data_IF_811810272694
#
_entry.id   IF_811810272694
#
_cell.length_a   1.000
_cell.length_b   1.000
_cell.length_c   1.000
_cell.angle_alpha   90.00
_cell.angle_beta   90.00
_cell.angle_gamma   90.00
#
_symmetry.space_group_name_H-M   'P 1'
#
loop_
_entity.id
_entity.type
_entity.pdbx_description
1 polymer ?
#
# COMPACT_ATOMS: atom_id res chain seq x y z
N UNK A 1 10.58 -8.16 6.85
CA UNK A 1 12.29 -7.06 7.12
C UNK A 1 13.05 -7.21 8.99
N UNK A 2 12.20 -7.35 9.41
CA UNK A 2 12.50 -7.61 11.02
C UNK A 2 13.15 -9.20 10.82
N UNK A 3 12.41 -10.17 10.44
CA UNK A 3 12.77 -11.42 11.17
C UNK A 3 14.20 -11.88 10.03
N UNK A 4 14.06 -11.12 8.97
CA UNK A 4 15.52 -11.43 8.27
C UNK A 4 16.88 -10.62 8.74
N UNK A 5 16.74 -9.52 9.35
CA UNK A 5 17.94 -8.90 10.48
C UNK A 5 17.81 -9.64 11.63
N UNK A 6 16.93 -10.30 12.20
CA UNK A 6 17.00 -11.54 12.99
C UNK A 6 18.07 -12.48 12.68
N UNK A 7 18.04 -13.20 11.90
CA UNK A 7 18.30 -14.14 11.54
C UNK A 7 20.32 -13.86 11.18
N UNK A 8 20.37 -12.56 10.98
CA UNK A 8 21.82 -12.32 11.01
C UNK A 8 22.58 -11.95 12.51
N UNK A 9 21.07 -11.19 13.46
CA UNK A 9 21.78 -11.32 14.50
C UNK A 9 22.03 -12.12 15.35
N UNK A 10 20.67 -13.15 15.45
CA UNK A 10 20.46 -13.80 16.56
C UNK A 10 21.41 -14.43 17.51
N UNK A 11 22.17 -14.86 16.95
CA UNK A 11 23.70 -15.19 17.65
C UNK A 11 23.97 -14.16 18.42
N UNK A 12 24.04 -13.11 18.68
CA UNK A 12 24.27 -11.95 19.43
C UNK A 12 22.96 -11.63 20.66
N UNK A 13 21.42 -11.78 20.15
CA UNK A 13 20.54 -10.93 21.07
C UNK A 13 19.66 -12.42 21.88
N UNK A 14 20.22 -13.23 21.29
CA UNK A 14 18.64 -14.39 22.19
C UNK A 14 17.49 -14.25 21.60
N UNK A 15 16.74 -14.47 23.18
CA UNK A 15 15.07 -14.31 23.16
C UNK A 15 14.89 -13.26 23.44
N UNK A 16 15.22 -12.28 22.98
CA UNK A 16 14.41 -10.43 23.31
C UNK A 16 13.28 -10.90 22.63
N UNK A 17 12.84 -10.05 23.55
CA UNK A 17 10.89 -10.00 22.98
C UNK A 17 10.89 -8.92 22.17
N UNK A 18 10.15 -9.00 20.99
CA UNK A 18 10.12 -8.72 19.69
C UNK A 18 8.27 -7.98 19.90
N UNK A 19 7.94 -6.59 19.35
CA UNK A 19 6.79 -6.28 19.28
C UNK A 19 6.56 -5.89 17.58
N UNK A 20 6.16 -6.35 17.50
CA UNK A 20 5.98 -6.24 16.13
C UNK A 20 4.20 -4.95 15.93
N UNK A 21 4.36 -4.24 15.32
CA UNK A 21 2.93 -3.34 14.42
C UNK A 21 2.84 -3.06 13.33
N UNK A 22 1.67 -3.67 12.55
CA UNK A 22 1.78 -3.92 11.19
C UNK A 22 -0.02 -4.10 11.03
N UNK A 23 -0.04 -3.90 9.89
CA UNK A 23 -1.59 -4.17 9.26
C UNK A 23 -1.75 -5.20 9.00
N UNK A 24 -1.10 -6.06 8.57
CA UNK A 24 -1.71 -7.30 8.30
C UNK A 24 -0.46 -8.40 9.29
N UNK A 25 -1.17 -9.28 9.44
CA UNK A 25 -0.77 -10.92 10.21
C UNK A 25 -0.06 -11.77 9.42
N UNK A 26 0.46 -11.62 7.98
CA UNK A 26 0.59 -12.24 7.69
C UNK A 26 2.18 -11.66 7.46
N UNK A 27 3.33 -12.79 6.48
CA UNK A 27 4.27 -12.69 6.19
C UNK A 27 4.53 -13.25 4.51
N UNK A 28 5.27 -13.03 3.92
CA UNK A 28 5.78 -12.71 2.76
C UNK A 28 7.09 -14.04 2.64
N UNK A 29 7.79 -14.59 1.89
CA UNK A 29 8.83 -14.93 1.53
C UNK A 29 9.59 -13.92 1.39
N UNK A 30 11.30 -14.37 1.62
CA UNK A 30 12.10 -13.12 1.68
C UNK A 30 12.27 -12.38 0.26
N UNK A 31 11.71 -13.36 -0.42
CA UNK A 31 12.27 -12.70 -2.67
C UNK A 31 11.40 -11.47 -2.50
N UNK A 32 10.22 -11.43 -2.12
CA UNK A 32 8.98 -10.45 -2.27
C UNK A 32 9.70 -8.70 -1.84
N UNK A 33 10.39 -9.18 -0.72
CA UNK A 33 10.92 -7.65 -0.51
C UNK A 33 12.31 -6.99 -0.93
N UNK A 34 12.86 -8.03 -1.85
CA UNK A 34 14.74 -7.43 -2.16
C UNK A 34 14.71 -8.16 -3.19
N UNK A 35 13.15 -8.06 -4.65
CA UNK A 35 13.77 -8.77 -5.96
C UNK A 35 13.17 -7.34 -6.80
N UNK A 36 13.50 -6.21 -6.19
CA UNK A 36 12.78 -5.33 -7.21
C UNK A 36 11.88 -5.72 -8.26
N UNK A 37 11.44 -6.62 -8.20
CA UNK A 37 10.44 -7.03 -9.35
C UNK A 37 9.15 -7.13 -8.83
N UNK A 38 8.03 -6.45 -9.68
CA UNK A 38 6.75 -6.61 -8.94
C UNK A 38 6.15 -8.18 -9.63
N UNK A 39 6.08 -8.67 -8.52
CA UNK A 39 5.58 -9.73 -7.66
C UNK A 39 3.95 -9.97 -8.03
N UNK A 40 2.63 -10.40 -8.89
CA UNK A 40 2.29 -10.65 -8.72
C UNK A 40 1.47 -11.38 -7.94
N UNK A 41 0.96 -10.83 -6.81
CA UNK A 41 0.69 -11.18 -5.29
C UNK A 41 -0.50 -12.48 -5.68
N UNK A 42 -1.22 -12.21 -6.43
CA UNK A 42 -2.56 -13.53 -7.05
C UNK A 42 -1.31 -14.90 -6.58
N UNK A 43 -0.24 -15.43 -6.57
CA UNK A 43 0.64 -16.85 -6.26
C UNK A 43 1.38 -15.96 -5.26
N UNK A 44 1.44 -15.05 -4.39
CA UNK A 44 1.95 -14.87 -3.55
C UNK A 44 1.48 -16.25 -2.14
N UNK A 45 2.54 -16.92 -1.73
CA UNK A 45 2.16 -18.01 -0.31
C UNK A 45 2.76 -16.96 0.47
N UNK A 46 1.37 -16.34 1.01
CA UNK A 46 1.61 -15.46 2.46
C UNK A 46 1.72 -16.48 3.67
N UNK A 47 2.14 -16.61 4.78
CA UNK A 47 1.83 -17.21 6.27
C UNK A 47 2.08 -16.52 7.47
N UNK A 48 0.67 -16.75 7.87
CA UNK A 48 0.41 -16.08 9.11
C UNK A 48 1.85 -15.98 10.24
N UNK A 49 1.95 -14.96 10.54
CA UNK A 49 2.50 -14.40 11.28
C UNK A 49 2.60 -15.52 12.78
N UNK A 50 1.81 -16.10 13.42
CA UNK A 50 1.47 -16.73 14.43
C UNK A 50 2.67 -18.52 14.27
N UNK A 51 3.07 -18.96 12.96
CA UNK A 51 3.18 -19.77 12.68
C UNK A 51 4.76 -19.68 12.85
N UNK A 52 5.24 -18.32 13.28
CA UNK A 52 6.80 -18.08 14.10
C UNK A 52 6.95 -17.94 15.25
N UNK A 53 5.47 -18.05 15.31
CA UNK A 53 5.62 -18.03 17.42
C UNK A 53 6.52 -18.96 18.00
N UNK A 54 6.50 -20.56 17.64
CA UNK A 54 7.47 -20.90 17.76
C UNK A 54 8.56 -21.04 18.04
N UNK A 55 9.02 -20.35 16.64
CA UNK A 55 10.73 -19.74 16.32
C UNK A 55 10.97 -18.45 17.18
N UNK A 56 9.93 -17.82 17.37
CA UNK A 56 10.71 -16.27 17.68
C UNK A 56 9.73 -15.82 19.12
N UNK A 57 10.39 -14.79 20.09
CA UNK A 57 9.74 -14.70 20.92
C UNK A 57 9.10 -13.31 20.47
N UNK A 58 8.07 -13.27 19.67
CA UNK A 58 7.34 -11.67 19.70
C UNK A 58 5.58 -11.75 19.61
N UNK A 59 5.14 -10.38 19.67
CA UNK A 59 3.74 -10.12 19.62
C UNK A 59 3.53 -9.04 18.99
N UNK A 60 2.94 -9.30 18.44
CA UNK A 60 1.91 -9.01 17.09
C UNK A 60 0.58 -8.08 17.67
N UNK A 61 0.88 -6.41 17.31
CA UNK A 61 -0.26 -5.62 17.14
C UNK A 61 -0.63 -4.72 16.40
N UNK A 62 -1.78 -5.47 15.51
CA UNK A 62 -2.63 -5.55 14.49
C UNK A 62 -3.20 -3.90 14.42
N UNK A 63 -2.74 -3.08 12.93
CA UNK A 63 -3.32 -2.00 12.96
C UNK A 63 -4.35 -2.02 11.59
N UNK A 64 -5.39 -2.28 11.90
CA UNK A 64 -6.21 -2.83 10.30
C UNK A 64 -5.94 -1.22 8.90
N UNK A 65 -6.09 -1.67 7.91
CA UNK A 65 -6.52 -0.40 7.52
C UNK A 65 -7.84 -0.65 7.76
N UNK A 66 -7.92 1.21 7.50
CA UNK A 66 -9.66 1.50 7.67
C UNK A 66 -10.01 1.93 6.25
N UNK A 67 -9.80 0.94 4.65
CA UNK A 67 -10.49 0.99 3.37
C UNK A 67 -11.53 0.94 3.55
N UNK A 68 -12.08 0.17 3.94
CA UNK A 68 -13.81 -0.15 3.93
C UNK A 68 -14.54 1.44 4.50
N UNK A 69 -14.02 1.47 5.89
CA UNK A 69 -14.64 3.31 6.11
C UNK A 69 -14.45 3.92 5.68
N UNK A 70 -13.24 4.10 5.17
CA UNK A 70 -12.68 5.27 4.13
C UNK A 70 -13.48 5.39 2.71
N UNK A 71 -13.90 4.03 2.01
CA UNK A 71 -14.57 4.13 1.17
C UNK A 71 -16.31 4.32 1.39
N UNK A 72 -16.64 3.85 2.27
CA UNK A 72 -17.99 4.43 3.22
C UNK A 72 -18.15 5.55 3.43
N UNK A 73 -17.59 6.33 3.80
CA UNK A 73 -17.28 7.97 3.74
C UNK A 73 -17.35 8.32 2.60
N UNK A 74 -16.29 8.03 2.01
CA UNK A 74 -16.05 8.66 0.45
C UNK A 74 -17.69 8.69 -0.66
N UNK A 75 -18.03 7.98 -0.73
CA UNK A 75 -19.39 7.68 -1.10
C UNK A 75 -20.56 8.39 -0.60
N UNK A 76 -20.40 8.40 0.87
CA UNK A 76 -21.29 9.64 1.29
C UNK A 76 -21.10 11.08 1.08
N UNK A 77 -19.93 11.52 1.22
CA UNK A 77 -19.27 12.66 1.44
C UNK A 77 -19.25 12.81 -0.59
N UNK A 78 -19.33 11.69 -1.79
CA UNK A 78 -19.45 12.39 -3.15
C UNK A 78 -20.53 11.79 -3.48
N UNK A 79 -22.21 11.79 -3.12
CA UNK A 79 -22.85 11.02 -3.55
C UNK A 79 -22.94 10.59 -5.14
N UNK A 80 -22.46 12.13 -6.11
CA UNK A 80 -22.31 11.92 -7.50
C UNK A 80 -21.03 10.97 -8.28
N UNK A 81 -20.20 10.78 -7.21
CA UNK A 81 -19.29 9.61 -7.43
C UNK A 81 -19.34 8.46 -8.26
N UNK A 82 -19.14 8.35 -9.51
CA UNK A 82 -18.97 7.14 -10.26
C UNK A 82 -17.74 6.36 -10.20
N UNK A 83 -16.48 7.02 -10.17
CA UNK A 83 -15.24 6.10 -10.34
C UNK A 83 -14.38 6.62 -8.90
N UNK A 84 -13.92 5.31 -8.47
CA UNK A 84 -12.82 5.46 -7.10
C UNK A 84 -11.90 4.71 -8.18
N UNK A 85 -10.42 6.02 -7.73
CA UNK A 85 -9.34 5.86 -8.38
C UNK A 85 -8.93 5.29 -6.58
N UNK A 86 -7.78 4.62 -7.19
CA UNK A 86 -6.77 3.71 -5.93
C UNK A 86 -4.95 4.17 -6.30
N UNK A 87 -4.90 4.98 -5.80
CA UNK A 87 -3.58 5.30 -6.77
C UNK A 87 -2.34 5.24 -5.06
N UNK A 88 -1.11 4.20 -5.76
CA UNK A 88 -0.35 3.61 -4.58
C UNK A 88 0.89 3.08 -5.75
N UNK A 89 2.10 3.00 -4.92
CA UNK A 89 2.88 2.19 -5.34
C UNK A 89 3.08 0.48 -5.41
N UNK A 90 3.79 0.20 -5.89
CA UNK A 90 4.26 -1.63 -6.08
C UNK A 90 4.59 -2.40 -4.77
N UNK A 91 4.32 -1.44 -3.80
CA UNK A 91 4.98 -2.01 -2.41
C UNK A 91 4.37 -3.17 -2.29
N UNK A 92 4.98 -4.44 -1.56
CA UNK A 92 3.84 -5.88 -1.62
C UNK A 92 2.10 -5.08 -0.42
N UNK A 93 2.46 -4.62 0.42
CA UNK A 93 0.90 -4.07 1.29
C UNK A 93 0.18 -3.41 0.59
N UNK A 94 0.42 -2.25 -0.55
CA UNK A 94 -0.42 -1.90 -1.80
C UNK A 94 -0.90 -2.78 -2.77
N UNK A 95 -0.20 -3.94 -2.95
CA UNK A 95 -0.72 -4.72 -3.68
C UNK A 95 -1.88 -5.27 -3.16
N UNK A 96 -1.58 -5.87 -1.77
CA UNK A 96 -2.78 -6.73 -1.28
C UNK A 96 -4.03 -5.82 -1.07
N UNK A 97 -3.91 -4.37 -0.55
CA UNK A 97 -4.76 -3.43 -0.40
C UNK A 97 -5.36 -2.80 -1.89
N UNK A 98 -4.95 -2.94 -2.72
CA UNK A 98 -5.69 -2.71 -4.07
C UNK A 98 -6.57 -4.32 -4.27
N UNK A 99 -5.92 -5.45 -4.04
CA UNK A 99 -7.17 -6.54 -4.09
C UNK A 99 -8.00 -6.58 -2.98
N UNK A 100 -8.02 -6.11 -1.93
CA UNK A 100 -9.18 -5.68 -1.28
C UNK A 100 -9.82 -4.93 -0.98
N UNK A 101 -9.62 -3.78 -1.24
CA UNK A 101 -10.28 -2.50 -2.08
C UNK A 101 -10.97 -3.11 -3.15
N UNK A 102 -10.71 -3.48 -4.07
CA UNK A 102 -11.27 -3.92 -5.40
C UNK A 102 -12.29 -4.87 -4.82
N UNK A 103 -11.89 -5.61 -4.27
CA UNK A 103 -13.07 -6.78 -3.81
C UNK A 103 -14.55 -6.57 -2.97
N UNK A 104 -13.94 -5.24 -2.03
CA UNK A 104 -14.93 -4.33 -1.43
C UNK A 104 -15.89 -3.92 -2.62
N UNK A 105 -15.44 -2.72 -3.12
CA UNK A 105 -16.18 -2.64 -3.77
C UNK A 105 -17.14 -3.15 -4.74
N UNK A 106 -16.28 -3.98 -5.72
CA UNK A 106 -17.06 -4.89 -6.29
C UNK A 106 -18.11 -5.85 -5.55
N UNK A 107 -18.36 -6.13 -4.38
CA UNK A 107 -19.34 -6.33 -3.31
C UNK A 107 -20.32 -5.78 -3.13
N UNK A 108 -19.87 -4.37 -2.22
CA UNK A 108 -21.06 -3.66 -1.99
C UNK A 108 -21.07 -2.25 -2.83
N UNK A 109 -20.62 -1.66 -3.82
CA UNK A 109 -20.71 -0.76 -4.80
C UNK A 109 -20.71 -1.45 -6.09
N UNK A 110 -21.58 -2.06 -6.56
CA UNK A 110 -21.07 -2.61 -8.05
C UNK A 110 -21.30 -1.93 -9.34
N UNK A 111 -21.99 -0.42 -8.68
CA UNK A 111 -22.20 0.44 -9.42
C UNK A 111 -20.97 1.49 -9.62
N UNK A 112 -20.02 1.60 -9.02
CA UNK A 112 -18.75 2.39 -9.29
C UNK A 112 -17.48 1.53 -9.76
N UNK A 113 -17.27 2.44 -11.09
CA UNK A 113 -16.36 1.95 -11.48
C UNK A 113 -14.43 1.80 -10.55
N UNK A 114 -13.75 0.73 -10.68
CA UNK A 114 -12.57 1.02 -10.03
C UNK A 114 -11.70 1.29 -11.02
N UNK A 115 -10.96 2.28 -10.86
CA UNK A 115 -9.49 2.40 -11.42
C UNK A 115 -7.91 2.04 -10.43
N UNK A 116 -7.09 1.60 -11.01
CA UNK A 116 -5.67 1.75 -10.19
C UNK A 116 -4.74 2.57 -10.85
N UNK A 117 -4.12 3.67 -10.14
CA UNK A 117 -2.81 3.99 -10.19
C UNK A 117 -1.52 3.76 -9.90
N UNK A 118 -0.99 3.25 -10.41
CA UNK A 118 0.45 2.59 -10.19
C UNK A 118 1.45 3.26 -10.19
N UNK A 119 2.15 3.50 -9.49
CA UNK A 119 3.55 4.66 -9.38
C UNK A 119 4.73 3.56 -10.04
N UNK A 120 4.70 2.52 -10.68
CA UNK A 120 6.01 2.04 -10.88
C UNK A 120 5.73 2.42 -12.62
N UNK A 121 4.05 2.08 -13.42
CA UNK A 121 3.84 1.87 -14.11
C UNK A 121 3.59 3.55 -15.03
N UNK A 122 3.78 4.57 -14.11
CA UNK A 122 3.39 6.03 -14.21
C UNK A 122 4.22 6.67 -13.12
N UNK A 123 4.95 7.90 -14.36
CA UNK A 123 5.75 8.42 -13.65
C UNK A 123 5.07 9.82 -12.83
N UNK A 124 5.70 10.46 -12.07
CA UNK A 124 5.35 11.47 -11.24
C UNK A 124 4.50 12.69 -11.81
N UNK A 125 4.92 13.21 -13.39
CA UNK A 125 3.81 14.00 -13.91
C UNK A 125 2.90 13.51 -14.96
N UNK A 126 2.69 11.73 -14.64
CA UNK A 126 1.35 11.07 -14.79
C UNK A 126 0.50 11.32 -13.56
N UNK A 127 1.07 10.96 -12.66
CA UNK A 127 0.32 11.18 -10.94
C UNK A 127 -0.21 12.78 -10.97
N UNK A 128 0.53 14.18 -11.40
CA UNK A 128 0.20 15.35 -11.31
C UNK A 128 -0.71 14.98 -12.29
N UNK A 129 -0.31 15.16 -13.51
CA UNK A 129 -1.80 15.06 -14.73
C UNK A 129 -3.12 14.40 -13.94
N UNK A 130 -2.94 13.40 -13.88
CA UNK A 130 -4.68 12.75 -13.16
C UNK A 130 -4.72 13.86 -12.09
N UNK A 131 -3.64 13.99 -11.31
CA UNK A 131 -4.16 15.20 -9.37
C UNK A 131 -4.50 16.08 -9.82
N UNK A 132 -4.69 16.66 -11.51
CA UNK A 132 -5.02 18.04 -11.60
C UNK A 132 -5.96 17.95 -12.71
N UNK A 133 -6.15 17.27 -13.08
CA UNK A 133 -7.55 17.05 -14.27
C UNK A 133 -9.10 16.90 -13.27
N UNK A 134 -9.42 17.99 -13.02
CA UNK A 134 -10.94 18.08 -12.89
C UNK A 134 -12.09 17.40 -13.01
N UNK A 135 -12.42 15.79 -12.86
CA UNK A 135 -13.16 15.29 -12.92
C UNK A 135 -14.33 15.01 -11.60
N UNK A 136 -15.15 15.66 -11.95
CA UNK A 136 -15.64 15.79 -10.70
C UNK A 136 -16.86 15.04 -9.94
N UNK A 137 -16.81 13.60 -10.99
CA UNK A 137 -17.39 12.08 -10.50
C UNK A 137 -16.37 11.15 -9.86
N UNK A 138 -14.82 11.60 -9.80
CA UNK A 138 -14.59 10.88 -9.39
C UNK A 138 -13.75 11.39 -7.79
N UNK A 139 -13.57 10.08 -7.10
CA UNK A 139 -12.94 10.17 -5.62
C UNK A 139 -11.47 9.16 -5.84
N UNK A 140 -10.21 9.91 -4.78
CA UNK A 140 -8.91 9.30 -5.23
C UNK A 140 -9.20 8.70 -3.95
N UNK A 141 -8.57 7.07 -3.49
CA UNK A 141 -7.97 6.74 -2.37
C UNK A 141 -6.30 6.72 -2.77
N UNK A 142 -5.43 7.62 -1.78
CA UNK A 142 -4.37 8.06 -1.92
C UNK A 142 -3.44 6.68 -0.78
N UNK A 143 -3.17 5.83 -0.86
CA UNK A 143 -1.67 5.35 0.16
C UNK A 143 -0.53 5.83 -0.07
N UNK A 144 0.36 5.12 -0.72
CA UNK A 144 1.95 5.84 -0.50
C UNK A 144 2.22 5.86 -2.22
N UNK A 145 3.37 7.13 -2.77
CA UNK A 145 3.67 6.87 -3.69
C UNK A 145 4.94 7.06 -3.59
N UNK A 146 6.01 5.58 -3.99
CA UNK A 146 7.51 5.51 -4.01
C UNK A 146 7.63 4.75 -5.37
N UNK A 147 8.40 6.14 -5.57
CA UNK A 147 8.99 5.49 -7.32
C UNK A 147 10.44 5.62 -7.32
N UNK A 148 11.10 4.67 -8.28
CA UNK A 148 12.41 4.40 -7.78
C UNK A 148 13.01 5.59 -9.10
N UNK A 149 13.69 6.86 -8.53
CA UNK A 149 14.28 7.78 -9.48
C UNK A 149 16.26 7.48 -9.01
N UNK A 150 16.77 6.91 -9.75
CA UNK A 150 17.95 6.83 -10.14
C UNK A 150 18.75 7.97 -9.98
N UNK A 151 19.52 8.48 -8.93
CA UNK A 151 20.16 9.77 -9.22
C UNK A 151 21.44 9.42 -9.92
N UNK A 152 22.39 10.52 -10.15
CA UNK A 152 23.45 10.71 -11.05
C UNK A 152 24.50 9.44 -10.98
N UNK A 153 24.26 8.82 -9.06
CA UNK A 153 25.12 7.80 -9.08
C UNK A 153 24.24 6.06 -9.32
N UNK A 154 23.37 6.16 -10.02
CA UNK A 154 22.53 4.92 -10.14
C UNK A 154 21.70 4.59 -9.11
N UNK A 155 21.65 5.03 -7.35
CA UNK A 155 21.14 4.77 -6.21
C UNK A 155 19.89 4.76 -6.38
N UNK A 156 18.63 4.15 -5.73
CA UNK A 156 17.44 4.66 -5.80
C UNK A 156 17.27 5.72 -5.13
N UNK A 157 16.33 6.56 -4.97
CA UNK A 157 16.14 8.08 -3.79
C UNK A 157 14.43 7.76 -4.05
N UNK A 158 14.21 7.71 -2.88
CA UNK A 158 12.86 7.46 -2.14
C UNK A 158 12.57 9.40 -2.07
N UNK A 159 11.78 10.06 -3.60
CA UNK A 159 11.08 11.26 -3.08
C UNK A 159 10.00 11.43 -2.66
N UNK A 160 10.20 11.56 -0.98
CA UNK A 160 8.35 12.19 -0.51
C UNK A 160 7.90 13.78 -0.86
N UNK A 161 7.95 14.23 -2.09
CA UNK A 161 7.49 14.49 -2.55
C UNK A 161 5.73 15.16 -2.86
N UNK A 162 5.01 13.67 -2.56
CA UNK A 162 3.82 13.67 -2.86
C UNK A 162 2.71 14.51 -2.23
N UNK A 163 3.10 14.50 -1.13
CA UNK A 163 1.91 15.23 -0.27
C UNK A 163 1.42 16.88 -0.90
N UNK A 164 2.12 17.02 -1.05
CA UNK A 164 2.39 18.46 -2.07
C UNK A 164 1.23 18.57 -3.19
N UNK A 165 1.62 17.90 -4.09
CA UNK A 165 0.87 17.15 -4.99
C UNK A 165 -0.47 17.02 -4.79
N UNK A 166 -0.95 15.82 -3.92
CA UNK A 166 -2.06 15.68 -3.42
C UNK A 166 -2.51 16.72 -2.25
N UNK A 167 -1.67 17.42 -1.72
CA UNK A 167 -2.96 19.03 -1.19
C UNK A 167 -3.26 19.53 -2.30
N UNK A 168 -2.38 19.93 -3.60
CA UNK A 168 -2.92 20.72 -4.63
C UNK A 168 -4.19 19.84 -5.54
N UNK A 169 -4.73 18.70 -5.20
CA UNK A 169 -5.46 18.15 -6.05
C UNK A 169 -6.96 18.87 -6.12
N UNK A 170 -7.75 19.53 -7.00
CA UNK A 170 -9.02 19.69 -7.78
C UNK A 170 -9.93 18.79 -6.99
N UNK A 171 -9.84 17.33 -6.79
CA UNK A 171 -10.26 16.18 -6.53
C UNK A 171 -10.01 16.15 -5.38
N UNK A 172 -11.46 15.59 -4.81
CA UNK A 172 -10.98 14.82 -3.01
C UNK A 172 -10.69 13.74 -3.20
N UNK A 173 -9.53 13.79 -2.07
CA UNK A 173 -8.50 12.90 -2.35
C UNK A 173 -8.49 12.52 -0.73
N UNK A 174 -8.64 11.25 -0.19
CA UNK A 174 -8.36 10.21 0.65
C UNK A 174 -7.49 9.56 0.96
N UNK A 175 -6.68 9.86 2.28
CA UNK A 175 -5.65 9.38 2.39
C UNK A 175 -5.66 8.03 3.08
N UNK A 176 -5.73 7.01 2.83
CA UNK A 176 -5.29 5.43 3.61
C UNK A 176 -4.04 5.32 4.66
N UNK A 177 -3.94 5.30 5.97
CA UNK A 177 -2.88 5.22 6.63
C UNK A 177 -3.20 3.19 7.81
#
# INVERSE_FOLDING_TARGET
>A
MAFTLRERILSEWGNIPIVLIGNEDTYAPREYYFTGRPIHISNAITSPLVDLQPQYNFTFIETPYMYKETIDMMVQMLPKMKTIVFAADELYHNQDLDRLIHAYITSKYPNLHYERLIGNERNQNELQAYLLNDEPETGMLFSTWFYERKNLLGFPTLISGDFQLVASSPQPVFALR
#
